data_IF_791656184958
#
_entry.id   IF_791656184958
#
_cell.length_a   1.000
_cell.length_b   1.000
_cell.length_c   1.000
_cell.angle_alpha   90.00
_cell.angle_beta   90.00
_cell.angle_gamma   90.00
#
_symmetry.space_group_name_H-M   'P 1'
#
loop_
_entity.id
_entity.type
_entity.pdbx_description
1 polymer ?
#
# COMPACT_ATOMS: atom_id res chain seq x y z
N UNK A 1 15.07 -70.50 4.53
CA UNK A 1 15.26 -70.10 6.08
C UNK A 1 17.04 -69.68 5.35
N UNK A 2 18.13 -68.81 6.33
CA UNK A 2 19.14 -68.46 6.01
C UNK A 2 19.09 -66.60 5.41
N UNK A 3 19.42 -65.42 5.63
CA UNK A 3 20.07 -64.82 6.76
C UNK A 3 19.95 -63.35 6.85
N UNK A 4 19.95 -62.80 7.91
CA UNK A 4 20.95 -62.17 8.65
C UNK A 4 21.93 -61.43 8.00
N UNK A 5 22.09 -60.00 8.58
CA UNK A 5 22.44 -59.52 10.12
C UNK A 5 22.03 -58.10 10.04
N UNK A 6 21.33 -57.32 10.65
CA UNK A 6 22.19 -55.75 11.51
C UNK A 6 22.14 -54.52 10.81
N UNK A 7 21.37 -53.66 11.15
CA UNK A 7 22.11 -52.44 12.20
C UNK A 7 20.67 -51.74 12.75
N UNK A 8 20.30 -51.39 13.85
CA UNK A 8 21.58 -50.86 15.10
C UNK A 8 20.83 -49.47 15.47
N UNK A 9 20.13 -49.66 16.51
CA UNK A 9 20.20 -48.61 17.21
C UNK A 9 20.04 -46.91 16.89
N UNK A 10 19.03 -46.23 17.15
CA UNK A 10 18.77 -45.42 18.00
C UNK A 10 17.59 -44.41 18.11
N UNK A 11 16.73 -44.80 19.86
CA UNK A 11 16.25 -44.19 20.05
C UNK A 11 16.70 -42.56 20.40
N UNK A 12 15.67 -41.79 20.24
CA UNK A 12 15.20 -40.72 21.06
C UNK A 12 14.78 -39.45 20.54
N UNK A 13 13.60 -38.61 20.69
CA UNK A 13 13.07 -37.19 20.53
C UNK A 13 11.98 -36.53 19.49
N UNK A 14 10.54 -37.61 20.53
CA UNK A 14 9.73 -36.30 20.11
C UNK A 14 9.72 -34.86 19.68
N UNK A 15 8.93 -35.39 18.77
CA UNK A 15 8.45 -33.88 18.19
C UNK A 15 7.78 -33.35 17.00
N UNK A 16 6.24 -33.23 16.94
CA UNK A 16 5.69 -32.30 16.00
C UNK A 16 5.43 -32.83 14.65
N UNK A 17 4.47 -33.59 14.39
CA UNK A 17 4.10 -33.86 12.77
C UNK A 17 3.36 -32.54 12.14
N UNK A 18 4.79 -31.75 11.28
CA UNK A 18 4.42 -30.35 11.04
C UNK A 18 3.63 -30.77 10.43
N UNK A 19 2.25 -29.58 10.67
CA UNK A 19 1.18 -29.64 9.80
C UNK A 19 1.80 -29.15 8.21
N UNK A 20 1.13 -29.12 7.44
CA UNK A 20 1.36 -28.80 6.26
C UNK A 20 0.98 -27.76 6.32
N UNK A 21 2.03 -26.89 5.68
CA UNK A 21 1.61 -25.07 5.24
C UNK A 21 0.92 -25.21 4.34
N UNK A 22 -0.51 -24.66 4.18
CA UNK A 22 -1.16 -24.57 3.05
C UNK A 22 -0.97 -23.80 1.99
N UNK A 23 -0.06 -24.35 1.00
CA UNK A 23 0.67 -23.56 0.23
C UNK A 23 -0.42 -23.06 -0.58
N UNK A 24 -0.94 -22.09 -0.38
CA UNK A 24 -1.76 -21.17 -1.37
C UNK A 24 -1.28 -20.61 -2.57
N UNK A 25 -1.15 -21.69 -3.95
CA UNK A 25 0.19 -21.69 -5.06
C UNK A 25 -0.49 -20.73 -5.90
N UNK A 26 0.36 -19.68 -5.83
CA UNK A 26 0.08 -18.01 -6.44
C UNK A 26 1.70 -17.37 -6.47
N UNK A 27 2.30 -18.14 -7.72
CA UNK A 27 3.85 -17.63 -7.66
C UNK A 27 3.97 -16.65 -8.63
N UNK A 28 3.85 -15.83 -7.51
CA UNK A 28 4.28 -14.29 -7.77
C UNK A 28 5.40 -13.38 -7.40
N UNK A 29 5.77 -12.17 -8.10
CA UNK A 29 6.80 -11.65 -7.80
C UNK A 29 7.15 -12.01 -5.90
N UNK A 30 5.73 -11.60 -5.29
CA UNK A 30 6.27 -11.98 -3.92
C UNK A 30 5.18 -13.07 -3.57
N UNK A 31 5.53 -14.35 -2.90
CA UNK A 31 4.85 -14.98 -1.73
C UNK A 31 4.16 -13.65 -0.62
N UNK A 32 3.37 -13.85 -0.27
CA UNK A 32 2.25 -13.33 0.39
C UNK A 32 2.41 -14.06 1.78
N UNK A 33 2.92 -13.49 2.89
CA UNK A 33 3.15 -14.60 4.15
C UNK A 33 1.63 -14.11 4.83
N UNK A 34 0.82 -14.17 4.23
CA UNK A 34 -0.76 -13.93 5.15
C UNK A 34 -1.45 -15.31 4.50
N UNK A 35 -1.64 -15.61 6.14
CA UNK A 35 -2.19 -16.97 6.25
C UNK A 35 -3.82 -16.74 5.70
N UNK A 36 -4.11 -15.19 5.12
CA UNK A 36 -5.58 -15.57 4.48
C UNK A 36 -4.90 -15.09 2.62
N UNK A 37 -6.88 -15.76 2.24
CA UNK A 37 -6.71 -14.94 0.62
C UNK A 37 -7.42 -13.90 1.34
N UNK A 38 -7.25 -12.68 0.49
CA UNK A 38 -8.62 -11.46 0.52
C UNK A 38 -9.31 -11.67 -1.05
N UNK A 39 -10.50 -11.21 -0.87
CA UNK A 39 -10.46 -10.87 -2.50
C UNK A 39 -12.45 -10.35 -2.28
N UNK A 40 -12.22 -9.37 -3.73
CA UNK A 40 -13.60 -8.91 -3.60
C UNK A 40 -14.69 -9.41 -4.51
N UNK A 41 -15.94 -10.02 -4.37
CA UNK A 41 -17.10 -10.28 -5.23
C UNK A 41 -16.73 -8.97 -6.04
N UNK A 42 -16.70 -9.71 -7.51
CA UNK A 42 -16.96 -8.93 -8.84
C UNK A 42 -18.46 -8.80 -9.38
N UNK A 43 -18.85 -10.41 -8.87
CA UNK A 43 -20.42 -10.38 -9.26
C UNK A 43 -20.62 -10.85 -7.50
N UNK A 44 -22.06 -10.74 -7.71
CA UNK A 44 -22.91 -11.66 -6.48
C UNK A 44 -22.31 -12.90 -6.64
N UNK A 45 -22.18 -13.06 -4.62
CA UNK A 45 -21.36 -14.60 -4.72
C UNK A 45 -22.12 -15.19 -3.39
N UNK A 46 -22.96 -16.34 -4.18
CA UNK A 46 -23.31 -17.40 -3.34
C UNK A 46 -22.96 -17.64 -2.39
N UNK A 47 -23.11 -18.16 -0.89
CA UNK A 47 -22.69 -18.58 0.51
C UNK A 47 -23.78 -19.62 0.63
N UNK A 48 -23.00 -20.69 1.16
CA UNK A 48 -23.44 -22.14 1.52
C UNK A 48 -23.63 -22.17 3.39
N UNK A 49 -24.34 -22.64 3.83
CA UNK A 49 -24.01 -23.60 5.01
C UNK A 49 -23.07 -24.37 5.48
N UNK A 50 -22.49 -24.79 4.54
CA UNK A 50 -21.78 -26.01 4.60
C UNK A 50 -20.68 -25.94 3.87
N UNK A 51 -19.79 -27.65 3.53
CA UNK A 51 -18.79 -27.72 2.54
C UNK A 51 -19.60 -28.81 1.96
N UNK A 52 -20.27 -29.15 2.21
CA UNK A 52 -21.21 -30.27 1.25
C UNK A 52 -22.50 -30.66 1.15
N UNK A 53 -23.12 -29.19 1.10
CA UNK A 53 -24.21 -29.49 1.00
C UNK A 53 -24.63 -28.02 -0.19
N UNK A 54 -25.65 -28.04 -0.78
CA UNK A 54 -25.85 -26.44 -1.64
C UNK A 54 -27.12 -26.19 -1.21
N UNK A 55 -27.14 -26.08 0.27
CA UNK A 55 -28.28 -24.88 1.28
C UNK A 55 -27.82 -23.57 1.02
N UNK A 56 -28.22 -22.83 0.36
CA UNK A 56 -28.20 -21.30 -0.06
C UNK A 56 -28.40 -20.72 1.63
N UNK A 57 -26.96 -20.08 1.89
CA UNK A 57 -27.51 -19.52 2.63
C UNK A 57 -27.63 -17.96 2.98
N UNK A 58 -26.71 -16.87 1.95
CA UNK A 58 -27.76 -16.17 1.38
C UNK A 58 -26.44 -15.90 0.04
N UNK A 59 -26.63 -14.72 -0.60
CA UNK A 59 -26.03 -14.19 -1.93
C UNK A 59 -25.20 -12.89 -1.23
N UNK A 60 -23.73 -12.34 -1.44
CA UNK A 60 -23.07 -11.33 -1.49
C UNK A 60 -23.47 -10.91 -2.32
N UNK A 61 -23.79 -9.19 -2.12
CA UNK A 61 -23.72 -8.15 -3.55
C UNK A 61 -22.63 -8.16 -4.05
N UNK A 62 -22.54 -7.39 -5.47
CA UNK A 62 -21.03 -7.30 -5.85
C UNK A 62 -20.72 -6.12 -4.98
N UNK A 63 -19.22 -6.29 -5.07
CA UNK A 63 -18.16 -5.17 -4.02
C UNK A 63 -18.00 -5.72 -2.92
N UNK A 64 -18.26 -6.99 -2.25
CA UNK A 64 -18.50 -7.19 -1.33
C UNK A 64 -17.12 -7.69 -0.54
N UNK A 65 -16.08 -7.20 0.21
CA UNK A 65 -14.99 -7.81 0.57
C UNK A 65 -15.50 -9.16 1.16
N UNK A 66 -14.66 -10.46 0.85
CA UNK A 66 -14.14 -11.85 1.64
C UNK A 66 -12.73 -11.87 2.14
N UNK A 67 -12.85 -13.06 2.79
CA UNK A 67 -11.67 -13.32 3.44
C UNK A 67 -11.60 -14.74 3.49
N UNK A 68 -10.95 -15.51 2.84
CA UNK A 68 -11.01 -17.02 3.11
C UNK A 68 -9.87 -17.33 4.43
N UNK A 69 -10.94 -18.10 5.09
CA UNK A 69 -10.24 -18.41 6.36
C UNK A 69 -10.23 -20.19 6.36
N UNK A 70 -10.75 -20.57 5.96
CA UNK A 70 -10.67 -22.34 5.54
C UNK A 70 -10.72 -23.19 4.24
N UNK A 71 -10.41 -24.14 4.13
CA UNK A 71 -10.42 -24.57 2.61
C UNK A 71 -11.10 -26.09 3.25
N UNK A 72 -12.11 -27.20 2.56
CA UNK A 72 -12.40 -27.98 2.69
C UNK A 72 -12.82 -28.59 1.00
N UNK A 73 -12.13 -30.12 0.72
CA UNK A 73 -12.25 -30.34 -0.84
C UNK A 73 -12.29 -29.39 -1.83
N UNK A 74 -13.45 -29.30 -2.36
CA UNK A 74 -13.81 -28.17 -3.48
C UNK A 74 -14.36 -26.93 -2.40
N UNK A 75 -14.07 -26.26 -1.71
CA UNK A 75 -14.71 -25.67 -0.78
C UNK A 75 -13.62 -24.65 0.03
N UNK A 76 -14.11 -23.02 -0.26
CA UNK A 76 -13.32 -22.33 0.72
C UNK A 76 -14.58 -21.77 2.06
N UNK A 77 -13.85 -22.26 3.05
CA UNK A 77 -14.99 -21.04 4.00
C UNK A 77 -13.90 -19.89 4.32
N UNK A 78 -15.36 -19.09 4.10
CA UNK A 78 -15.19 -17.36 4.05
C UNK A 78 -15.85 -16.68 4.59
N UNK A 79 -15.03 -15.45 5.42
CA UNK A 79 -15.35 -14.38 6.32
C UNK A 79 -15.94 -12.96 5.42
N UNK A 80 -16.87 -12.54 5.68
CA UNK A 80 -17.13 -10.97 5.33
C UNK A 80 -18.36 -10.29 6.50
N UNK A 81 -18.74 -9.92 6.15
CA UNK A 81 -19.10 -8.27 6.63
C UNK A 81 -20.80 -8.36 6.36
N UNK A 82 -21.28 -8.40 7.77
CA UNK A 82 -22.92 -8.58 7.83
C UNK A 82 -23.35 -7.00 7.89
N UNK A 83 -24.38 -7.07 7.43
CA UNK A 83 -25.78 -5.66 6.70
C UNK A 83 -25.73 -5.41 8.35
N UNK A 84 -26.02 -6.50 9.18
CA UNK A 84 -26.31 -5.78 10.79
C UNK A 84 -25.05 -5.85 11.59
N UNK A 85 -23.96 -5.18 10.80
CA UNK A 85 -22.57 -5.21 11.66
C UNK A 85 -22.35 -6.67 11.91
N UNK A 86 -20.37 -6.51 12.36
CA UNK A 86 -19.71 -7.96 12.63
C UNK A 86 -19.79 -8.49 11.64
N UNK A 87 -18.79 -9.67 11.50
CA UNK A 87 -18.63 -10.91 10.68
C UNK A 87 -19.60 -12.25 10.71
N UNK A 88 -19.62 -12.51 9.46
CA UNK A 88 -20.32 -13.93 9.02
C UNK A 88 -19.24 -14.87 8.56
N UNK A 89 -19.68 -15.82 8.40
CA UNK A 89 -19.08 -17.22 8.06
C UNK A 89 -19.43 -17.70 6.69
N UNK A 90 -19.26 -18.36 6.14
CA UNK A 90 -19.92 -19.54 5.31
C UNK A 90 -19.13 -20.35 4.33
N UNK A 91 -19.44 -21.15 3.24
CA UNK A 91 -19.25 -21.73 2.41
C UNK A 91 -19.22 -21.00 1.01
N UNK A 92 -18.36 -21.07 0.38
CA UNK A 92 -18.55 -21.14 -1.44
C UNK A 92 -17.25 -22.03 -2.62
N UNK A 93 -17.84 -22.60 -3.56
CA UNK A 93 -17.25 -23.47 -4.21
C UNK A 93 -15.90 -22.68 -4.43
N UNK A 94 -14.84 -23.28 -4.77
CA UNK A 94 -13.98 -22.45 -5.53
C UNK A 94 -14.08 -22.44 -6.72
N UNK A 95 -14.94 -23.04 -7.73
CA UNK A 95 -15.51 -22.78 -8.88
C UNK A 95 -16.13 -20.99 -8.82
N UNK A 96 -16.91 -21.04 -8.00
CA UNK A 96 -17.31 -19.77 -7.79
C UNK A 96 -16.79 -18.43 -7.24
N UNK A 97 -15.90 -18.54 -6.37
CA UNK A 97 -14.57 -18.21 -5.77
C UNK A 97 -13.71 -17.48 -6.82
N UNK A 98 -13.10 -18.32 -8.11
CA UNK A 98 -12.28 -18.08 -8.81
C UNK A 98 -12.86 -17.65 -10.14
N UNK A 99 -14.32 -17.91 -10.44
CA UNK A 99 -15.17 -17.06 -11.25
C UNK A 99 -15.69 -15.60 -11.12
N UNK A 100 -16.05 -15.37 -9.70
CA UNK A 100 -16.65 -14.45 -9.19
C UNK A 100 -15.81 -13.88 -8.37
N UNK A 101 -14.54 -13.75 -7.98
CA UNK A 101 -13.98 -12.91 -7.32
C UNK A 101 -12.50 -12.07 -7.46
N UNK A 102 -12.50 -11.41 -7.49
CA UNK A 102 -10.67 -10.86 -7.65
C UNK A 102 -9.92 -10.45 -6.52
N UNK A 103 -9.10 -11.57 -6.42
CA UNK A 103 -7.90 -11.39 -5.12
C UNK A 103 -7.43 -10.46 -5.29
N UNK A 104 -6.80 -9.70 -3.62
CA UNK A 104 -5.76 -8.41 -3.61
C UNK A 104 -5.20 -8.78 -2.23
N UNK A 105 -3.89 -7.74 -2.70
CA UNK A 105 -3.65 -7.64 -0.97
C UNK A 105 -4.44 -6.70 0.09
N UNK A 106 -4.73 -7.71 1.06
CA UNK A 106 -5.80 -7.23 2.00
C UNK A 106 -4.71 -6.44 3.70
N UNK A 107 -3.28 -6.90 3.30
CA UNK A 107 -2.36 -6.05 4.27
C UNK A 107 -3.63 -4.48 4.29
N UNK A 108 -3.16 -4.11 5.69
CA UNK A 108 -3.44 -2.55 6.13
C UNK A 108 -2.81 -1.19 5.12
N UNK A 109 -3.73 -0.24 5.04
CA UNK A 109 -3.01 0.54 4.15
C UNK A 109 -2.63 1.88 5.52
N UNK A 110 -1.30 1.42 5.08
CA UNK A 110 -0.26 2.38 6.08
C UNK A 110 -0.53 3.76 5.64
N UNK A 111 -0.29 4.92 6.08
CA UNK A 111 -0.24 6.24 5.98
C UNK A 111 1.05 6.30 5.53
N UNK A 112 1.94 5.48 5.49
CA UNK A 112 3.48 5.45 4.74
C UNK A 112 4.34 4.45 5.19
N UNK A 113 4.75 3.70 4.27
CA UNK A 113 5.58 2.32 4.01
C UNK A 113 7.02 2.59 5.60
N UNK A 114 6.88 1.47 5.42
CA UNK A 114 8.34 1.03 6.62
C UNK A 114 9.38 1.68 6.00
N UNK A 115 10.74 2.26 6.30
CA UNK A 115 11.95 2.68 5.78
C UNK A 115 12.03 4.22 6.97
N UNK A 116 13.44 4.38 6.24
CA UNK A 116 14.38 5.72 6.77
C UNK A 116 13.77 6.98 6.30
N UNK A 117 13.39 8.03 7.06
CA UNK A 117 12.58 9.27 6.83
C UNK A 117 12.96 10.42 7.22
N UNK A 118 14.12 11.55 6.31
CA UNK A 118 14.29 12.74 7.11
C UNK A 118 12.95 13.37 7.73
N UNK A 119 12.90 14.00 8.92
CA UNK A 119 11.68 14.40 9.24
C UNK A 119 12.90 16.01 9.08
N UNK A 120 11.64 17.03 8.86
CA UNK A 120 11.70 18.57 9.58
C UNK A 120 10.21 18.72 10.12
N UNK A 121 10.70 19.46 10.98
CA UNK A 121 9.62 20.36 12.03
C UNK A 121 8.71 21.53 11.35
N UNK A 122 7.66 21.05 11.48
CA UNK A 122 6.99 22.50 11.19
C UNK A 122 5.68 23.19 12.09
N UNK A 123 5.59 23.89 12.83
CA UNK A 123 4.77 24.47 13.77
C UNK A 123 3.96 25.31 13.00
N UNK A 124 2.07 24.81 12.85
CA UNK A 124 1.43 25.23 12.17
C UNK A 124 1.07 26.69 12.44
N UNK A 125 1.35 27.82 12.46
CA UNK A 125 0.96 29.26 12.84
C UNK A 125 -0.64 29.65 12.47
N UNK A 126 -1.33 29.66 13.51
CA UNK A 126 -2.60 30.03 13.07
C UNK A 126 -3.10 31.37 12.30
N UNK A 127 -2.57 31.87 11.92
CA UNK A 127 -2.85 33.23 11.20
C UNK A 127 -2.98 33.50 9.43
N UNK A 128 -2.18 32.45 8.84
CA UNK A 128 -2.36 33.22 7.77
C UNK A 128 -2.72 32.14 6.85
N UNK A 129 -4.01 32.76 5.49
CA UNK A 129 -4.86 31.51 4.70
C UNK A 129 -4.36 31.23 3.25
N UNK A 130 -2.67 32.01 3.59
CA UNK A 130 -2.11 32.29 2.39
C UNK A 130 -0.52 31.11 2.77
N UNK A 131 -0.34 30.00 2.54
CA UNK A 131 0.68 29.36 1.95
C UNK A 131 1.83 30.14 0.94
N UNK A 132 2.48 31.02 1.60
CA UNK A 132 3.57 31.86 1.16
C UNK A 132 4.28 30.90 1.70
N UNK A 133 5.53 30.30 1.43
CA UNK A 133 6.85 29.52 1.41
C UNK A 133 7.34 30.51 2.84
N UNK A 134 6.93 30.60 3.99
CA UNK A 134 7.17 30.78 5.21
C UNK A 134 8.27 29.97 5.49
N UNK A 135 9.61 30.19 5.27
CA UNK A 135 10.89 29.22 5.43
C UNK A 135 11.10 29.77 7.10
N UNK A 136 10.34 30.49 7.48
CA UNK A 136 10.62 30.82 9.07
C UNK A 136 10.20 29.21 9.62
N UNK A 137 10.21 28.38 10.08
CA UNK A 137 11.48 28.05 10.82
C UNK A 137 12.31 26.46 10.14
N UNK A 138 12.97 26.35 8.95
CA UNK A 138 13.76 25.23 8.59
C UNK A 138 14.74 25.36 10.39
N UNK A 139 14.50 25.02 11.41
CA UNK A 139 15.42 25.31 12.64
C UNK A 139 16.06 23.75 12.67
N UNK A 140 17.05 23.74 12.16
CA UNK A 140 18.38 22.46 12.96
C UNK A 140 17.62 21.44 12.40
N UNK A 141 19.27 20.62 12.15
CA UNK A 141 20.03 19.49 11.17
C UNK A 141 18.46 18.36 10.97
N UNK A 142 18.43 18.06 9.58
CA UNK A 142 17.55 16.88 9.14
C UNK A 142 17.54 15.61 9.63
N UNK A 143 17.11 15.53 10.93
CA UNK A 143 17.81 14.47 11.55
C UNK A 143 16.85 13.08 10.89
N UNK A 144 17.62 11.84 10.87
CA UNK A 144 16.86 10.74 9.85
C UNK A 144 16.18 9.36 11.55
N UNK A 145 15.15 9.40 10.73
CA UNK A 145 14.11 7.79 11.85
C UNK A 145 14.11 7.31 10.74
N UNK A 146 14.34 5.56 11.45
CA UNK A 146 13.52 4.21 11.01
C UNK A 146 12.34 4.21 11.28
N UNK A 147 10.80 3.97 10.63
CA UNK A 147 9.57 3.79 11.03
C UNK A 147 9.49 2.37 10.90
N UNK A 148 8.93 1.63 11.78
CA UNK A 148 8.34 0.32 11.67
C UNK A 148 7.02 0.32 12.05
N UNK A 149 5.58 -0.27 10.84
CA UNK A 149 4.58 -0.20 11.64
C UNK A 149 4.14 -0.85 12.29
N UNK A 150 3.72 -0.74 13.65
CA UNK A 150 2.75 -1.77 14.42
C UNK A 150 1.12 -2.13 13.97
N UNK A 151 0.79 -1.50 13.08
CA UNK A 151 -0.97 -1.67 12.99
C UNK A 151 -1.49 -0.73 13.35
N UNK A 152 -2.75 -0.32 13.00
CA UNK A 152 -3.95 0.96 13.77
C UNK A 152 -3.19 1.66 13.11
N UNK A 153 -2.35 2.54 12.05
CA UNK A 153 -1.37 3.76 11.64
C UNK A 153 -0.56 3.87 12.88
N UNK A 154 -0.06 3.18 13.84
CA UNK A 154 0.90 3.16 15.04
C UNK A 154 2.31 2.40 14.16
N UNK A 155 3.55 3.04 14.81
CA UNK A 155 4.79 2.90 14.63
C UNK A 155 5.35 2.90 15.89
N UNK A 156 6.48 2.22 15.58
CA UNK A 156 8.15 2.30 16.31
C UNK A 156 9.25 3.51 15.75
N UNK A 157 9.22 3.80 16.37
CA UNK A 157 10.55 4.96 16.14
C UNK A 157 11.98 4.64 16.05
N UNK A 158 13.15 4.52 15.74
CA UNK A 158 14.12 4.14 15.63
C UNK A 158 15.19 5.07 15.29
N UNK A 159 16.36 6.20 15.85
CA UNK A 159 17.16 6.81 15.22
C UNK A 159 17.60 6.15 14.12
N UNK A 160 18.07 6.85 13.30
CA UNK A 160 18.40 6.20 11.71
C UNK A 160 20.65 5.63 12.18
N UNK A 161 20.94 4.77 11.74
CA UNK A 161 22.40 4.16 11.91
C UNK A 161 22.68 3.66 13.26
N UNK A 162 21.68 3.81 14.16
CA UNK A 162 21.86 3.49 16.04
C UNK A 162 20.48 2.78 16.50
N UNK A 163 21.14 1.94 17.34
CA UNK A 163 19.80 1.11 17.82
C UNK A 163 19.76 1.73 19.51
N UNK A 164 18.87 2.91 18.85
CA UNK A 164 18.02 3.69 19.94
C UNK A 164 16.73 4.32 19.10
N UNK A 165 15.97 3.82 20.22
CA UNK A 165 14.57 3.61 20.22
C UNK A 165 13.44 5.06 20.39
N UNK A 166 12.93 6.02 19.75
CA UNK A 166 12.50 6.94 20.71
C UNK A 166 11.03 6.71 21.48
N UNK A 167 11.24 6.56 22.73
CA UNK A 167 10.85 6.08 24.22
C UNK A 167 9.11 6.81 24.38
N UNK A 168 8.63 5.70 24.90
CA UNK A 168 7.05 6.43 25.51
C UNK A 168 7.36 7.49 26.14
N UNK A 169 6.42 8.34 25.90
CA UNK A 169 6.02 9.89 26.91
C UNK A 169 6.00 9.45 27.97
N UNK A 170 6.52 10.26 29.30
CA UNK A 170 6.33 9.80 30.61
C UNK A 170 5.72 11.30 31.44
N UNK A 171 4.84 11.92 30.85
CA UNK A 171 4.57 13.23 31.14
C UNK A 171 5.58 14.30 31.80
N UNK A 172 7.05 13.54 31.88
CA UNK A 172 7.91 14.88 32.83
C UNK A 172 8.11 16.08 31.85
N UNK A 173 7.83 17.75 32.17
CA UNK A 173 7.82 18.71 31.33
C UNK A 173 8.80 19.26 30.84
N UNK A 174 10.60 18.78 31.05
CA UNK A 174 11.62 18.72 29.92
C UNK A 174 12.65 17.29 30.25
N UNK A 175 12.12 16.57 29.18
CA UNK A 175 13.21 15.68 28.79
C UNK A 175 14.16 16.32 27.86
N UNK A 176 15.59 16.17 27.84
CA UNK A 176 16.59 16.47 27.16
C UNK A 176 16.32 15.36 26.04
N UNK A 177 17.20 15.30 24.67
CA UNK A 177 17.15 14.53 23.85
C UNK A 177 17.73 13.63 23.81
N UNK A 178 18.68 13.41 25.02
CA UNK A 178 19.37 12.17 24.72
C UNK A 178 18.07 11.17 26.11
N UNK A 179 17.93 11.58 26.73
CA UNK A 179 16.43 11.31 27.55
C UNK A 179 15.18 10.54 26.80
N UNK A 180 14.85 10.80 25.74
CA UNK A 180 13.66 10.17 24.71
C UNK A 180 14.14 8.91 23.87
N UNK A 181 15.87 9.08 23.93
CA UNK A 181 16.04 7.69 23.12
C UNK A 181 16.82 6.88 23.94
N UNK A 182 16.06 5.54 23.93
CA UNK A 182 16.25 4.02 24.51
C UNK A 182 16.58 2.94 23.78
N UNK A 183 16.34 1.80 24.35
CA UNK A 183 17.13 0.59 24.06
C UNK A 183 15.40 0.21 23.39
N UNK A 184 15.58 -1.30 22.99
CA UNK A 184 14.40 -1.59 22.05
C UNK A 184 13.41 -2.29 23.02
N UNK A 185 13.25 -2.04 24.27
CA UNK A 185 12.46 -2.84 25.30
C UNK A 185 11.83 -1.24 25.86
N UNK A 186 12.39 0.43 25.79
CA UNK A 186 11.55 0.71 26.26
C UNK A 186 10.87 1.50 25.29
N UNK A 187 11.31 1.67 23.49
CA UNK A 187 10.04 1.68 22.20
C UNK A 187 8.90 2.52 22.63
N UNK A 188 8.42 3.28 22.52
CA UNK A 188 7.08 3.65 22.40
C UNK A 188 6.52 3.23 21.20
N UNK A 189 5.21 3.24 21.01
CA UNK A 189 4.00 3.41 20.50
C UNK A 189 3.25 4.38 19.90
N UNK A 190 3.25 5.06 18.32
CA UNK A 190 3.27 6.32 17.92
C UNK A 190 2.22 6.32 16.98
N UNK A 191 0.80 6.90 17.68
CA UNK A 191 0.18 7.24 16.23
C UNK A 191 0.55 8.23 15.54
N UNK A 192 0.67 7.78 14.40
CA UNK A 192 0.74 8.58 13.04
C UNK A 192 -0.78 9.58 12.48
N UNK A 193 -0.90 10.65 12.18
CA UNK A 193 -1.90 11.04 11.51
C UNK A 193 -1.49 12.36 10.31
N UNK A 194 -1.82 12.33 9.63
CA UNK A 194 -1.96 13.28 8.22
C UNK A 194 -2.43 14.66 8.63
N UNK A 195 -1.91 15.34 8.55
CA UNK A 195 -2.20 17.18 8.93
C UNK A 195 -2.40 17.70 7.67
N UNK A 196 -2.71 17.58 6.50
CA UNK A 196 -2.42 18.51 4.98
C UNK A 196 -1.36 17.56 4.41
N UNK A 197 -0.22 18.61 4.34
CA UNK A 197 1.20 17.93 3.99
C UNK A 197 1.88 17.50 4.71
N UNK A 198 1.95 17.60 6.30
CA UNK A 198 3.00 17.01 7.22
C UNK A 198 2.00 15.75 8.02
N UNK A 199 2.69 15.28 8.95
CA UNK A 199 2.27 14.38 9.86
C UNK A 199 2.17 14.67 11.11
N UNK A 200 1.27 14.35 12.11
CA UNK A 200 1.76 14.53 13.76
C UNK A 200 2.08 13.45 14.20
N UNK A 201 2.94 12.98 15.12
CA UNK A 201 3.89 11.96 15.60
C UNK A 201 3.46 11.99 17.46
N UNK A 202 1.93 10.87 17.57
CA UNK A 202 1.57 11.13 18.85
C UNK A 202 1.56 10.24 19.68
N UNK A 203 2.14 10.15 20.88
CA UNK A 203 2.55 9.65 21.99
C UNK A 203 0.92 8.70 22.43
N UNK A 204 0.67 7.56 22.15
CA UNK A 204 -0.40 6.93 22.61
C UNK A 204 -0.92 6.83 23.90
N UNK A 205 0.14 6.79 24.95
CA UNK A 205 -0.10 6.75 26.39
C UNK A 205 -0.91 8.27 26.99
N UNK A 206 0.34 9.18 26.26
CA UNK A 206 -0.15 10.38 26.96
C UNK A 206 -0.71 11.78 25.79
N UNK A 207 -1.23 11.49 24.67
CA UNK A 207 -1.37 11.68 23.86
C UNK A 207 -0.56 13.47 23.65
N UNK A 208 0.64 13.68 23.98
CA UNK A 208 0.99 14.39 23.59
C UNK A 208 1.71 14.01 21.95
N UNK A 209 1.99 14.92 21.42
CA UNK A 209 3.03 15.28 20.15
C UNK A 209 4.48 15.24 20.26
N UNK A 210 5.14 14.37 19.54
CA UNK A 210 6.51 14.97 19.42
C UNK A 210 7.01 16.31 18.42
N UNK A 211 7.33 17.16 19.41
CA UNK A 211 7.48 18.66 18.48
C UNK A 211 9.11 18.63 18.75
N UNK A 212 9.41 19.62 18.56
CA UNK A 212 10.77 20.90 18.66
C UNK A 212 10.68 22.42 19.55
N UNK A 213 11.29 22.17 20.32
CA UNK A 213 11.53 23.28 21.24
C UNK A 213 12.47 24.60 20.12
N UNK A 214 12.15 25.83 20.77
CA UNK A 214 13.19 26.61 19.93
C UNK A 214 14.85 26.42 20.56
N UNK A 215 14.99 25.92 21.37
CA UNK A 215 16.39 25.18 21.27
C UNK A 215 16.84 24.31 20.37
N UNK A 216 15.87 23.93 19.13
CA UNK A 216 16.20 22.83 18.37
C UNK A 216 16.17 20.98 19.47
N UNK A 217 15.56 21.40 20.17
CA UNK A 217 15.51 20.00 21.31
C UNK A 217 14.39 19.26 20.75
N UNK A 218 14.29 18.07 20.80
CA UNK A 218 12.78 17.12 20.71
C UNK A 218 11.96 17.32 21.85
N UNK A 219 11.21 17.15 22.17
CA UNK A 219 9.96 17.03 23.29
C UNK A 219 8.62 16.77 23.01
N UNK A 220 7.84 16.58 23.81
CA UNK A 220 6.93 16.36 23.74
C UNK A 220 5.72 17.29 24.41
N UNK A 221 4.63 17.41 23.29
CA UNK A 221 3.98 18.69 23.64
C UNK A 221 2.17 18.74 23.66
N UNK A 222 1.68 19.09 24.34
CA UNK A 222 -0.43 18.99 23.99
C UNK A 222 -0.48 19.93 22.39
N UNK A 223 0.28 20.98 22.14
CA UNK A 223 0.13 21.28 21.11
C UNK A 223 0.05 20.65 19.67
N UNK A 224 -1.70 20.46 19.06
CA UNK A 224 -1.74 19.89 17.97
C UNK A 224 -1.49 20.59 16.58
N UNK A 225 -0.52 21.94 16.62
CA UNK A 225 0.09 22.00 15.60
C UNK A 225 1.53 21.65 15.36
N UNK A 226 2.23 21.06 16.09
CA UNK A 226 3.01 20.47 16.06
C UNK A 226 3.59 18.98 14.91
N UNK A 227 3.62 19.62 14.15
CA UNK A 227 3.62 18.75 12.77
C UNK A 227 4.84 18.45 12.31
N UNK A 228 5.22 17.02 11.50
CA UNK A 228 6.61 16.83 10.59
C UNK A 228 6.16 16.77 9.57
N UNK A 229 7.64 16.80 8.82
CA UNK A 229 7.53 16.05 7.04
C UNK A 229 8.22 15.35 7.19
N UNK A 230 7.53 14.68 6.02
CA UNK A 230 8.38 12.98 6.42
C UNK A 230 8.70 12.77 5.28
N UNK A 231 10.52 13.25 4.55
CA UNK A 231 11.09 12.66 3.07
C UNK A 231 11.65 11.46 2.94
N UNK A 232 11.58 10.62 1.93
CA UNK A 232 11.82 9.14 1.94
C UNK A 232 13.10 9.36 0.98
N UNK A 233 14.50 8.92 1.05
CA UNK A 233 15.49 8.89 0.27
C UNK A 233 15.97 7.53 -0.75
N UNK A 234 14.88 6.66 -0.90
CA UNK A 234 15.02 5.54 -1.46
C UNK A 234 13.39 4.78 -1.74
N UNK A 235 13.19 4.03 -2.47
CA UNK A 235 11.99 3.71 -3.23
C UNK A 235 11.56 2.38 -1.86
N UNK A 236 10.26 2.62 -2.04
CA UNK A 236 9.50 1.52 -0.96
C UNK A 236 9.13 0.00 -1.86
N UNK A 237 10.01 -0.36 -2.39
CA UNK A 237 9.63 -1.50 -3.02
C UNK A 237 10.50 -2.80 -2.66
N UNK A 238 11.02 -2.62 -1.62
CA UNK A 238 11.40 -3.55 -0.91
C UNK A 238 10.60 -4.24 -0.21
N UNK A 239 10.73 -6.16 -0.08
CA UNK A 239 9.92 -7.28 0.14
C UNK A 239 9.13 -6.55 1.52
N UNK A 240 9.18 -6.24 1.98
CA UNK A 240 8.43 -6.06 3.32
C UNK A 240 7.42 -4.29 2.82
N UNK A 241 7.38 -3.96 2.20
CA UNK A 241 6.81 -2.62 1.39
C UNK A 241 5.87 -2.82 0.29
N UNK A 242 6.34 -3.51 -0.55
CA UNK A 242 6.03 -3.61 -2.11
C UNK A 242 4.29 -3.64 -2.01
N UNK A 243 3.88 -3.16 -2.07
CA UNK A 243 1.88 -3.56 -1.91
C UNK A 243 1.80 -2.72 -3.47
N UNK A 244 0.40 -3.50 -3.47
CA UNK A 244 0.28 -3.27 -5.56
C UNK A 244 -1.54 -2.95 -4.52
N UNK A 245 -1.82 -1.47 -4.78
CA UNK A 245 -2.87 -1.07 -4.26
C UNK A 245 -3.84 -0.73 -5.68
N UNK A 246 -5.30 -2.00 -5.79
CA UNK A 246 -6.06 -2.37 -6.68
C UNK A 246 -7.04 -1.41 -6.62
N UNK A 247 -8.03 -1.35 -7.94
CA UNK A 247 -9.02 -0.57 -7.82
C UNK A 247 -10.41 -1.03 -7.77
N UNK A 248 -10.08 -2.36 -7.41
CA UNK A 248 -11.13 -3.06 -6.67
C UNK A 248 -11.05 -3.78 -5.12
N UNK A 249 -10.26 -2.64 -4.15
CA UNK A 249 -10.31 -3.33 -2.85
C UNK A 249 -11.54 -2.86 -2.46
N UNK A 250 -12.18 -3.70 -1.94
CA UNK A 250 -13.92 -3.41 -1.02
C UNK A 250 -13.92 -1.67 -0.40
N UNK A 251 -12.76 -1.16 0.08
CA UNK A 251 -12.32 -0.27 0.73
C UNK A 251 -13.14 1.09 -0.13
N UNK A 252 -12.53 1.05 -1.52
CA UNK A 252 -13.10 2.07 -2.16
C UNK A 252 -13.50 1.44 -3.63
N UNK A 253 -13.95 0.34 -3.58
CA UNK A 253 -14.22 -0.55 -5.26
C UNK A 253 -15.96 0.13 -5.54
N UNK A 254 -16.41 0.26 -5.16
CA UNK A 254 -18.29 0.78 -5.28
C UNK A 254 -18.10 2.01 -5.02
N UNK A 255 -17.56 2.71 -4.84
CA UNK A 255 -17.24 4.19 -4.76
C UNK A 255 -17.08 4.93 -5.96
N UNK A 256 -17.76 5.75 -6.65
CA UNK A 256 -17.75 6.80 -7.42
C UNK A 256 -16.63 7.60 -7.99
N UNK A 257 -15.95 7.34 -9.06
CA UNK A 257 -14.86 7.92 -9.85
C UNK A 257 -15.52 9.33 -9.67
N UNK A 258 -14.64 9.96 -8.71
CA UNK A 258 -15.38 11.48 -9.01
C UNK A 258 -16.04 11.75 -7.87
N UNK A 259 -17.00 13.12 -8.02
CA UNK A 259 -17.71 13.55 -7.17
C UNK A 259 -19.20 13.11 -7.10
N UNK A 260 -19.75 13.73 -6.37
CA UNK A 260 -21.43 12.86 -5.87
C UNK A 260 -22.22 13.66 -6.92
N UNK A 261 -22.09 14.71 -7.78
CA UNK A 261 -22.61 15.41 -9.30
C UNK A 261 -22.70 14.50 -10.13
N UNK A 262 -21.58 13.60 -10.10
CA UNK A 262 -21.56 12.80 -11.57
C UNK A 262 -22.42 11.36 -11.53
N UNK A 263 -23.55 11.64 -12.45
CA UNK A 263 -24.98 10.97 -12.58
C UNK A 263 -24.49 9.56 -12.96
N UNK A 264 -23.60 8.86 -13.75
CA UNK A 264 -23.11 7.80 -14.05
C UNK A 264 -22.89 6.49 -12.84
N UNK A 265 -23.49 6.16 -12.10
CA UNK A 265 -23.30 5.52 -11.00
C UNK A 265 -22.34 3.97 -11.16
N UNK A 266 -22.79 3.40 -11.68
CA UNK A 266 -23.05 1.73 -11.85
C UNK A 266 -22.12 1.78 -13.34
N UNK A 267 -21.28 2.21 -13.77
CA UNK A 267 -20.32 2.09 -14.89
C UNK A 267 -19.36 2.67 -14.70
N UNK A 268 -18.94 3.75 -13.96
CA UNK A 268 -18.09 4.67 -13.55
C UNK A 268 -17.82 4.66 -11.73
N UNK A 269 -17.21 3.61 -11.23
CA UNK A 269 -16.57 3.52 -9.95
C UNK A 269 -15.47 2.89 -9.80
N UNK A 270 -14.76 3.16 -8.61
CA UNK A 270 -13.24 2.60 -8.80
C UNK A 270 -12.60 1.21 -9.24
N UNK A 271 -13.68 0.31 -8.71
CA UNK A 271 -13.81 -1.04 -9.43
C UNK A 271 -13.78 -0.88 -11.47
N UNK A 272 -14.27 -0.17 -11.88
CA UNK A 272 -14.22 -0.02 -13.23
C UNK A 272 -13.30 0.51 -14.32
N UNK A 273 -13.33 2.13 -13.62
CA UNK A 273 -12.59 3.46 -13.95
C UNK A 273 -11.61 3.44 -13.39
N UNK A 274 -11.25 3.17 -12.13
CA UNK A 274 -9.93 3.96 -11.41
C UNK A 274 -8.73 3.45 -11.80
N UNK A 275 -8.53 2.40 -12.93
CA UNK A 275 -6.76 2.76 -13.26
C UNK A 275 -5.76 3.30 -13.08
N UNK A 276 -6.35 5.08 -13.89
CA UNK A 276 -5.30 5.61 -13.82
C UNK A 276 -4.94 6.55 -12.37
N UNK A 277 -6.26 6.43 -11.76
CA UNK A 277 -5.78 6.72 -10.39
C UNK A 277 -4.85 5.85 -9.70
N UNK A 278 -5.18 4.55 -9.26
CA UNK A 278 -4.59 3.40 -8.88
C UNK A 278 -3.00 3.24 -9.16
N UNK A 279 -2.69 3.81 -10.56
CA UNK A 279 -1.17 3.77 -11.31
C UNK A 279 -0.97 4.73 -10.89
N UNK A 280 -1.38 5.76 -10.47
CA UNK A 280 -0.72 7.29 -9.43
C UNK A 280 -0.24 7.12 -8.08
N UNK A 281 -1.46 6.08 -7.68
CA UNK A 281 -0.88 5.86 -5.76
C UNK A 281 0.03 4.51 -5.65
N UNK A 282 0.14 4.07 -6.68
CA UNK A 282 1.22 2.80 -6.68
C UNK A 282 2.63 3.21 -7.37
N UNK A 283 2.82 4.49 -8.22
CA UNK A 283 3.49 5.35 -8.72
C UNK A 283 4.29 5.98 -7.28
N UNK A 284 3.51 6.73 -6.67
CA UNK A 284 3.47 7.73 -5.39
C UNK A 284 4.02 6.95 -4.29
N UNK A 285 3.51 5.86 -4.20
CA UNK A 285 3.49 4.74 -2.88
C UNK A 285 5.42 4.04 -2.91
N UNK A 286 5.27 3.49 -3.79
CA UNK A 286 6.48 2.87 -4.66
C UNK A 286 7.96 3.47 -4.45
N UNK A 287 7.70 4.85 -4.90
CA UNK A 287 8.64 6.43 -5.19
C UNK A 287 8.63 6.44 -3.59
N UNK A 288 8.29 7.07 -3.16
CA UNK A 288 8.08 7.82 -1.86
C UNK A 288 7.60 7.10 -0.44
N UNK A 289 6.94 6.17 0.00
CA UNK A 289 6.41 5.36 0.77
C UNK A 289 5.13 5.94 1.46
N UNK A 290 5.00 6.93 0.72
CA UNK A 290 3.53 7.52 1.72
C UNK A 290 2.12 7.22 0.33
N UNK A 291 1.02 6.60 0.71
CA UNK A 291 -0.02 6.35 1.11
C UNK A 291 -0.79 8.13 0.64
N UNK A 292 -0.91 8.16 -0.88
CA UNK A 292 -2.29 9.02 -0.99
C UNK A 292 -3.59 8.60 -0.96
N UNK A 293 -4.43 9.67 -0.77
CA UNK A 293 -5.87 8.96 -0.80
C UNK A 293 -6.43 9.01 -1.91
N UNK A 294 -6.88 8.03 -2.36
CA UNK A 294 -7.44 7.61 -3.66
C UNK A 294 -8.58 8.46 -4.07
N UNK A 295 -9.61 8.68 -3.03
CA UNK A 295 -10.64 9.98 -2.80
C UNK A 295 -10.15 11.15 -3.72
N UNK A 296 -8.96 11.79 -2.87
CA UNK A 296 -8.59 13.21 -2.98
C UNK A 296 -8.06 12.96 -4.48
N UNK A 297 -7.38 12.47 -4.82
CA UNK A 297 -6.86 11.76 -6.48
C UNK A 297 -8.06 11.86 -7.47
N UNK A 298 -9.04 11.27 -7.24
CA UNK A 298 -9.74 10.90 -7.93
C UNK A 298 -11.04 12.14 -7.86
N UNK A 299 -11.55 12.93 -6.98
CA UNK A 299 -12.03 14.12 -6.93
C UNK A 299 -11.32 15.36 -7.60
N UNK A 300 -9.90 15.46 -7.40
CA UNK A 300 -9.27 16.57 -8.26
C UNK A 300 -9.00 15.92 -9.59
N UNK A 301 -9.05 15.00 -10.08
CA UNK A 301 -8.61 14.57 -11.80
C UNK A 301 -10.42 14.39 -12.28
N UNK A 302 -11.64 14.62 -11.22
CA UNK A 302 -13.06 15.25 -11.81
C UNK A 302 -13.18 17.02 -11.84
N UNK A 303 -12.71 17.22 -11.12
CA UNK A 303 -13.13 18.56 -10.54
C UNK A 303 -12.28 19.29 -11.61
N UNK A 304 -11.43 19.30 -12.05
CA UNK A 304 -10.10 19.42 -13.28
C UNK A 304 -10.44 18.97 -14.61
N UNK A 305 -11.23 18.22 -14.86
CA UNK A 305 -11.57 17.68 -16.44
C UNK A 305 -10.72 16.36 -16.53
N UNK A 306 -10.21 15.85 -15.80
CA UNK A 306 -9.18 14.60 -16.42
C UNK A 306 -9.82 13.02 -16.53
N UNK A 307 -11.13 13.51 -15.75
CA UNK A 307 -11.84 12.31 -15.48
C UNK A 307 -12.78 11.81 -16.92
N UNK A 308 -12.78 10.90 -17.60
CA UNK A 308 -13.10 10.26 -18.67
C UNK A 308 -14.34 9.77 -18.47
N UNK A 309 -15.87 10.12 -18.88
CA UNK A 309 -16.79 9.05 -18.63
C UNK A 309 -16.38 8.37 -19.16
N UNK A 310 -16.54 6.88 -18.91
CA UNK A 310 -16.60 5.45 -19.49
C UNK A 310 -15.46 5.15 -19.44
N UNK A 311 -14.05 5.90 -19.19
CA UNK A 311 -12.99 5.71 -19.65
C UNK A 311 -12.11 5.83 -19.11
N UNK A 312 -12.28 6.48 -17.55
CA UNK A 312 -11.52 6.88 -16.75
C UNK A 312 -10.60 7.60 -17.01
N UNK A 313 -9.17 7.89 -16.87
CA UNK A 313 -8.39 9.24 -16.17
C UNK A 313 -7.54 9.38 -17.57
N UNK A 314 -7.61 10.84 -18.16
CA UNK A 314 -6.77 11.22 -18.97
C UNK A 314 -5.43 11.31 -18.62
N UNK A 315 -4.52 11.02 -19.57
CA UNK A 315 -3.75 10.96 -19.21
C UNK A 315 -2.71 12.43 -18.48
N UNK A 316 -2.92 13.71 -19.18
CA UNK A 316 -2.94 15.05 -18.48
C UNK A 316 -2.82 15.13 -16.69
N UNK A 317 -4.00 14.00 -16.37
CA UNK A 317 -3.66 14.02 -14.93
C UNK A 317 -2.34 13.53 -14.59
N UNK A 318 -1.48 13.04 -14.90
CA UNK A 318 0.00 12.50 -13.78
C UNK A 318 0.52 13.67 -14.18
N UNK A 319 0.57 15.00 -14.95
CA UNK A 319 1.13 15.85 -14.83
C UNK A 319 0.51 17.12 -13.65
N UNK A 320 -0.75 16.93 -14.21
CA UNK A 320 -1.54 17.56 -12.98
C UNK A 320 -1.30 17.61 -11.58
N UNK A 321 -1.62 16.04 -11.45
CA UNK A 321 -1.26 15.56 -9.97
C UNK A 321 0.00 15.75 -9.62
N UNK A 322 1.07 15.41 -9.86
CA UNK A 322 2.09 16.01 -9.70
C UNK A 322 2.26 17.57 -9.21
N UNK A 323 1.81 18.24 -10.29
CA UNK A 323 2.10 19.94 -9.60
C UNK A 323 0.91 20.28 -8.51
N UNK A 324 -0.20 19.22 -8.25
CA UNK A 324 -1.02 19.74 -7.03
C UNK A 324 -0.35 19.06 -5.67
N UNK A 325 -0.13 17.81 -5.73
CA UNK A 325 -0.17 17.10 -4.62
C UNK A 325 1.52 16.27 -4.37
N UNK A 326 2.76 16.74 -5.21
CA UNK A 326 3.97 16.67 -5.22
C UNK A 326 4.40 17.02 -4.31
N UNK A 327 4.59 18.44 -3.23
CA UNK A 327 4.84 18.38 -1.99
C UNK A 327 4.46 17.61 -1.30
N UNK A 328 3.14 17.13 -1.05
CA UNK A 328 2.15 16.51 -0.03
C UNK A 328 2.97 15.00 0.30
N UNK A 329 3.43 14.36 -0.99
CA UNK A 329 3.41 13.06 -1.07
C UNK A 329 4.79 12.72 -1.85
N UNK A 330 5.84 13.99 -1.66
CA UNK A 330 6.87 13.55 -2.04
C UNK A 330 7.94 13.29 -3.48
N UNK A 331 6.75 13.90 -4.11
CA UNK A 331 7.10 13.12 -5.70
C UNK A 331 6.79 14.74 -6.54
N UNK A 332 7.71 14.24 -8.22
CA UNK A 332 7.78 15.44 -8.94
C UNK A 332 7.25 14.58 -10.56
N UNK A 333 7.04 15.67 -11.72
CA UNK A 333 6.43 15.01 -13.10
C UNK A 333 8.17 15.04 -13.37
N UNK A 334 8.68 14.08 -14.20
CA UNK A 334 9.79 14.08 -15.05
C UNK A 334 9.75 13.67 -16.66
N UNK A 335 8.66 14.22 -17.23
CA UNK A 335 8.26 13.70 -18.30
C UNK A 335 7.53 12.52 -18.71
N UNK A 336 7.66 12.37 -20.13
CA UNK A 336 6.74 11.14 -20.57
C UNK A 336 7.79 10.55 -21.70
N UNK A 337 7.86 9.77 -22.44
CA UNK A 337 8.29 9.22 -23.39
C UNK A 337 7.67 7.60 -23.62
N UNK A 338 8.67 7.42 -25.17
CA UNK A 338 7.65 5.86 -25.63
C UNK A 338 9.05 5.10 -25.81
N UNK A 339 10.29 5.35 -25.21
CA UNK A 339 11.26 4.09 -25.28
C UNK A 339 11.92 3.76 -24.22
N UNK A 340 12.02 2.15 -24.04
CA UNK A 340 12.51 1.39 -23.40
C UNK A 340 14.28 1.54 -22.65
N UNK A 341 14.41 1.97 -23.48
CA UNK A 341 15.99 2.50 -22.88
C UNK A 341 16.19 3.83 -22.09
N UNK A 342 15.26 4.52 -22.33
CA UNK A 342 14.81 5.90 -21.36
C UNK A 342 13.96 5.38 -19.80
N UNK A 343 13.42 4.44 -20.10
CA UNK A 343 12.24 3.59 -18.96
C UNK A 343 13.75 2.98 -18.50
N UNK A 344 14.62 2.63 -18.98
CA UNK A 344 15.29 1.48 -18.47
C UNK A 344 16.49 2.87 -17.64
N UNK A 345 16.89 3.68 -17.97
CA UNK A 345 17.94 4.49 -17.68
C UNK A 345 17.20 5.60 -16.50
N UNK A 346 16.17 5.79 -16.54
CA UNK A 346 14.76 6.50 -15.39
C UNK A 346 14.84 5.44 -14.05
N UNK A 347 14.58 4.07 -14.21
CA UNK A 347 14.27 3.20 -13.04
C UNK A 347 15.59 2.97 -12.33
N UNK A 348 16.55 2.98 -13.26
CA UNK A 348 18.28 3.50 -12.48
C UNK A 348 18.49 4.38 -11.38
N UNK A 349 17.75 5.36 -11.96
CA UNK A 349 17.98 7.04 -10.95
C UNK A 349 17.01 6.93 -10.43
N UNK A 350 16.03 5.98 -10.07
CA UNK A 350 15.15 5.57 -8.85
C UNK A 350 13.36 6.25 -9.02
N UNK A 351 13.34 6.53 -10.58
CA UNK A 351 12.11 6.94 -10.78
C UNK A 351 11.05 5.85 -11.08
N UNK A 352 9.51 6.34 -11.19
CA UNK A 352 8.73 5.02 -11.43
C UNK A 352 8.26 5.44 -12.56
N UNK A 353 7.51 5.08 -13.54
CA UNK A 353 6.80 4.91 -14.51
C UNK A 353 5.09 4.41 -14.72
N UNK A 354 4.54 5.57 -14.98
CA UNK A 354 2.67 4.86 -15.55
C UNK A 354 3.00 4.11 -16.74
N UNK A 355 2.75 3.07 -16.92
CA UNK A 355 2.64 2.53 -18.44
C UNK A 355 0.94 2.97 -19.17
N UNK A 356 1.35 3.48 -20.13
CA UNK A 356 -0.13 3.03 -20.74
C UNK A 356 -0.28 2.16 -21.37
N UNK A 357 -1.38 1.29 -21.67
CA UNK A 357 -1.19 -0.28 -22.07
C UNK A 357 -2.97 -0.01 -22.73
N UNK A 358 -3.30 -0.83 -23.90
CA UNK A 358 -4.28 -0.68 -24.48
C UNK A 358 -5.70 -0.97 -23.34
N UNK A 359 -6.06 0.41 -23.40
CA UNK A 359 -7.59 0.75 -22.46
C UNK A 359 -6.85 0.73 -21.28
N UNK A 360 -6.11 0.45 -20.20
CA UNK A 360 -5.70 0.17 -18.76
C UNK A 360 -3.82 1.20 -19.02
N UNK A 361 -4.14 1.42 -17.49
CA UNK A 361 -2.26 1.95 -17.09
C UNK A 361 -2.27 1.30 -15.81
N UNK A 362 -1.01 0.89 -15.87
CA UNK A 362 -0.18 0.14 -14.99
C UNK A 362 1.16 1.03 -14.39
N UNK A 363 1.48 0.41 -13.02
CA UNK A 363 2.96 1.17 -13.02
C UNK A 363 4.21 0.07 -13.00
N UNK A 364 5.53 0.50 -13.35
CA UNK A 364 6.33 0.19 -13.71
C UNK A 364 7.37 0.77 -12.28
N UNK A 365 7.73 0.15 -11.44
CA UNK A 365 8.68 0.65 -10.37
C UNK A 365 9.74 0.36 -10.24
N UNK A 366 10.35 -0.71 -10.73
CA UNK A 366 12.14 -1.28 -10.62
C UNK A 366 12.28 -2.09 -12.12
N UNK A 367 13.79 -1.98 -12.36
CA UNK A 367 14.40 -2.67 -13.03
C UNK A 367 15.44 -3.48 -12.79
N UNK A 368 15.57 -5.27 -12.67
CA UNK A 368 16.30 -6.17 -12.47
C UNK A 368 17.17 -6.33 -13.59
N UNK A 369 17.98 -5.48 -13.14
CA UNK A 369 19.34 -5.39 -14.30
C UNK A 369 20.35 -7.24 -14.69
N UNK A 370 19.81 -7.98 -13.64
CA UNK A 370 20.03 -9.41 -13.46
C UNK A 370 19.20 -10.11 -14.43
N UNK A 371 18.24 -10.23 -14.79
CA UNK A 371 16.65 -10.67 -14.96
C UNK A 371 16.47 -10.02 -16.64
N UNK A 372 16.94 -8.86 -16.55
CA UNK A 372 16.43 -7.81 -17.27
C UNK A 372 15.00 -7.65 -17.47
N UNK A 373 14.52 -7.59 -16.67
CA UNK A 373 12.87 -7.76 -16.04
C UNK A 373 12.21 -6.75 -15.59
N UNK A 374 11.08 -5.68 -15.83
CA UNK A 374 10.31 -4.91 -14.62
C UNK A 374 9.57 -5.20 -13.72
N UNK A 375 9.62 -4.35 -13.20
CA UNK A 375 8.66 -5.15 -11.59
C UNK A 375 7.21 -3.99 -12.01
N UNK A 376 6.13 -4.70 -12.57
CA UNK A 376 5.18 -3.85 -13.23
C UNK A 376 3.87 -4.54 -12.07
N UNK A 377 3.54 -3.55 -11.51
CA UNK A 377 2.13 -3.00 -10.82
C UNK A 377 0.69 -2.95 -11.55
N UNK A 378 0.04 -3.77 -11.74
CA UNK A 378 -1.36 -3.91 -12.38
C UNK A 378 -2.20 -3.91 -11.24
N UNK A 379 -3.17 -2.32 -11.36
CA UNK A 379 -3.99 -2.07 -10.25
C UNK A 379 -5.28 -2.60 -10.96
N UNK A 380 -5.15 -3.46 -12.02
CA UNK A 380 -6.67 -4.02 -12.29
C UNK A 380 -6.32 -5.56 -12.59
N UNK A 381 -5.62 -6.63 -12.46
CA UNK A 381 -5.50 -7.48 -13.05
C UNK A 381 -5.95 -8.36 -14.00
N UNK A 382 -5.83 -8.84 -15.41
CA UNK A 382 -7.48 -9.65 -15.54
C UNK A 382 -6.45 -10.94 -16.30
N UNK A 383 -6.88 -11.65 -16.52
CA UNK A 383 -6.07 -13.49 -16.41
C UNK A 383 -5.33 -13.06 -17.69
N UNK A 384 -6.02 -12.29 -18.99
CA UNK A 384 -5.48 -12.31 -20.49
C UNK A 384 -4.21 -11.76 -20.22
N UNK A 385 -3.68 -10.65 -19.39
CA UNK A 385 -2.66 -9.86 -18.94
C UNK A 385 -1.77 -11.20 -18.36
N UNK A 386 -1.84 -12.02 -18.01
CA UNK A 386 -0.75 -12.98 -16.84
C UNK A 386 0.05 -11.73 -15.84
N UNK A 387 -1.01 -11.19 -15.43
CA UNK A 387 -1.04 -10.58 -14.51
C UNK A 387 -1.49 -10.70 -13.12
N UNK A 388 -1.05 -9.90 -11.53
CA UNK A 388 -1.33 -10.30 -10.63
C UNK A 388 -1.86 -9.35 -9.84
N UNK A 389 -2.74 -9.55 -8.34
CA UNK A 389 -2.66 -7.79 -7.57
C UNK A 389 -1.17 -7.77 -6.57
N UNK A 390 -0.43 -8.71 -6.41
CA UNK A 390 0.69 -9.11 -6.13
C UNK A 390 2.27 -7.92 -6.71
N UNK A 391 2.17 -7.80 -7.71
CA UNK A 391 3.11 -7.53 -8.63
C UNK A 391 4.27 -8.40 -9.64
N UNK A 392 4.45 -8.12 -10.69
CA UNK A 392 4.97 -9.05 -11.54
C UNK A 392 6.31 -8.81 -12.10
N UNK A 393 7.31 -9.81 -12.63
CA UNK A 393 8.76 -8.96 -13.15
C UNK A 393 8.39 -9.67 -14.66
N UNK A 394 8.43 -8.86 -15.41
CA UNK A 394 7.77 -8.98 -16.98
C UNK A 394 9.11 -8.59 -17.92
N UNK A 395 9.25 -9.07 -19.07
CA UNK A 395 9.92 -9.16 -19.87
C UNK A 395 10.19 -7.50 -20.54
N UNK A 396 10.82 -7.28 -21.11
CA UNK A 396 11.25 -6.09 -22.37
C UNK A 396 9.88 -6.81 -23.41
N UNK A 397 9.92 -7.82 -24.11
CA UNK A 397 9.18 -8.57 -24.86
C UNK A 397 7.95 -8.23 -24.51
N UNK A 398 7.17 -8.72 -23.64
CA UNK A 398 5.96 -8.81 -23.00
C UNK A 398 5.48 -7.12 -22.72
N UNK A 399 6.12 -5.99 -22.65
CA UNK A 399 5.93 -4.60 -22.56
C UNK A 399 5.88 -4.16 -24.00
N UNK A 400 6.43 -4.83 -25.17
CA UNK A 400 6.51 -4.90 -26.66
C UNK A 400 5.22 -5.36 -27.26
N UNK A 401 4.91 -6.32 -26.83
CA UNK A 401 3.80 -6.90 -27.85
C UNK A 401 2.53 -7.26 -26.66
N UNK A 402 1.47 -8.05 -27.27
CA UNK A 402 0.27 -8.44 -26.80
C UNK A 402 -0.54 -7.54 -25.73
N UNK A 403 -0.70 -8.15 -24.96
CA UNK A 403 -1.99 -7.52 -24.44
C UNK A 403 -1.48 -6.62 -23.09
N UNK A 404 -0.26 -6.78 -22.86
CA UNK A 404 0.72 -5.66 -22.24
C UNK A 404 1.61 -5.18 -22.80
N UNK A 405 1.88 -4.65 -24.25
CA UNK A 405 2.27 -3.43 -24.97
C UNK A 405 1.75 -1.76 -24.51
N UNK A 406 2.96 -1.40 -24.13
CA UNK A 406 2.99 -0.20 -23.64
C UNK A 406 3.03 0.69 -24.87
N UNK A 407 2.57 1.83 -25.11
CA UNK A 407 2.26 2.80 -25.87
C UNK A 407 3.01 3.72 -25.07
N UNK A 408 2.73 4.06 -23.98
CA UNK A 408 3.66 5.78 -23.40
C UNK A 408 3.95 5.40 -22.03
N UNK A 409 5.05 5.72 -21.57
CA UNK A 409 5.78 6.28 -20.07
C UNK A 409 5.55 7.48 -19.73
N UNK A 410 4.96 7.83 -18.16
CA UNK A 410 4.78 8.99 -17.91
C UNK A 410 5.62 8.39 -16.32
N UNK A 411 6.81 9.26 -16.07
CA UNK A 411 7.67 9.84 -15.62
C UNK A 411 7.70 10.10 -14.37
N UNK A 412 7.57 9.87 -12.92
CA UNK A 412 7.31 10.51 -11.58
C UNK A 412 9.35 10.09 -11.54
N UNK A 413 9.54 10.96 -10.28
CA UNK A 413 10.67 11.61 -9.74
C UNK A 413 10.86 11.43 -8.11
N UNK A 414 11.13 11.34 -6.83
CA UNK A 414 11.40 11.79 -6.22
C UNK A 414 11.58 13.29 -5.86
N UNK A 415 11.38 13.99 -4.76
CA UNK A 415 11.60 15.31 -4.53
C UNK A 415 12.38 15.61 -3.38
#
# INVERSE_FOLDING_TARGET
>A
MKKHIFLGVLLMLTGFFFIPSKTFAFQHAYESKSDFIYALARNELPVYYSDYSNDLKTVLPKYTGVKVIGSSGSWYEIQYASKKGGTKNGWVTRDEFHSDCLIYDGREKQPFSNGTYQLSFYEENSSDSSFAMNTASIISENFSCSFKYAGDNRYTIRKAGEEKYLKADTLSNTPSSNELWGSKQEAGTFLITRKKDYYTICDETTKRNLSQNDGSILEFTTDSNAVWRLTRNKKAIEKENLQVFVQFDPVWAKHHYGNETTKDTDTNNFCTSGCGIFATVNAIYSLSGHFPDPYELAHYASDKHYRIEDCGTDSGFFKAAAEKFGYKYGFSYDGSGESFKELKEKLKEGDTAIAYLPGHYGTIVDYNAKKDKYLLMDPHYLPKRGTSSFGDWVSQKDLEEGTLMVQTFFYYKAE
#
